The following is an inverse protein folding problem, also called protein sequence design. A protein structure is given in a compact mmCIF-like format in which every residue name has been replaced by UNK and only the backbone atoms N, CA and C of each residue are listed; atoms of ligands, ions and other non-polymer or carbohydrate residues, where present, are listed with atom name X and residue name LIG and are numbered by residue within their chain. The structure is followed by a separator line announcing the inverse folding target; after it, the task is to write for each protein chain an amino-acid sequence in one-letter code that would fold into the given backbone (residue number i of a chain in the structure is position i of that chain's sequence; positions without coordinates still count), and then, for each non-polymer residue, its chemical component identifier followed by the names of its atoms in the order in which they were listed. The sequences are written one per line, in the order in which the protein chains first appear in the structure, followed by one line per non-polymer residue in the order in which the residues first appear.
data_IF_068423576203
#
_entry.id   IF_068423576203
#
_cell.length_a   1.000
_cell.length_b   1.000
_cell.length_c   1.000
_cell.angle_alpha   90.00
_cell.angle_beta   90.00
_cell.angle_gamma   90.00
#
_symmetry.space_group_name_H-M   'P 1'
#
loop_
_entity.id
_entity.type
_entity.pdbx_description
1 polymer ?
#
# COMPACT_ATOMS: atom_id res chain seq x y z
N UNK A 1 -10.36 -27.71 -9.93
CA UNK A 1 -10.86 -26.35 -10.46
C UNK A 1 -10.94 -26.02 -12.01
N UNK A 2 -11.25 -25.24 -12.98
CA UNK A 2 -11.33 -25.19 -14.16
C UNK A 2 -10.00 -23.90 -14.52
N UNK A 3 -9.72 -24.18 -15.81
CA UNK A 3 -9.09 -23.40 -16.32
C UNK A 3 -9.15 -21.73 -16.13
N UNK A 4 -10.55 -21.55 -16.49
CA UNK A 4 -11.07 -20.12 -16.55
C UNK A 4 -10.60 -19.63 -15.14
N UNK A 5 -11.54 -20.89 -14.02
CA UNK A 5 -11.21 -20.10 -12.71
C UNK A 5 -9.54 -20.05 -11.90
N UNK A 6 -8.71 -21.07 -12.17
CA UNK A 6 -7.50 -20.36 -12.18
C UNK A 6 -6.79 -19.06 -13.17
N UNK A 7 -7.67 -18.98 -13.93
CA UNK A 7 -6.97 -17.43 -14.34
C UNK A 7 -7.84 -16.38 -13.68
N UNK A 8 -8.96 -16.64 -13.41
CA UNK A 8 -9.52 -15.76 -12.57
C UNK A 8 -9.13 -15.29 -11.27
N UNK A 9 -8.70 -16.33 -10.57
CA UNK A 9 -7.59 -16.11 -9.29
C UNK A 9 -6.47 -14.85 -9.27
N UNK A 10 -5.48 -15.97 -10.64
CA UNK A 10 -4.83 -14.94 -10.97
C UNK A 10 -4.08 -13.46 -11.16
N UNK A 11 -5.91 -12.88 -12.47
CA UNK A 11 -5.96 -12.14 -12.18
C UNK A 11 -6.42 -11.00 -11.10
N UNK A 12 -6.65 -11.86 -9.87
CA UNK A 12 -7.39 -11.11 -8.76
C UNK A 12 -6.08 -11.20 -7.91
N UNK A 13 -5.04 -11.72 -8.08
CA UNK A 13 -3.32 -11.79 -7.22
C UNK A 13 -3.07 -10.43 -7.45
N UNK A 14 -2.88 -10.54 -9.27
CA UNK A 14 -2.75 -9.17 -9.79
C UNK A 14 -3.16 -8.05 -9.58
N UNK A 15 -4.39 -7.67 -9.53
CA UNK A 15 -4.93 -6.97 -8.85
C UNK A 15 -4.43 -6.55 -7.89
N UNK A 16 -4.88 -7.08 -6.77
CA UNK A 16 -3.85 -6.86 -5.32
C UNK A 16 -2.70 -6.45 -5.31
N UNK A 17 -1.89 -6.93 -5.89
CA UNK A 17 -0.37 -6.55 -6.15
C UNK A 17 -0.42 -4.94 -6.55
N UNK A 18 -1.15 -4.42 -7.64
CA UNK A 18 -1.13 -3.45 -8.53
C UNK A 18 -1.45 -2.25 -7.35
N UNK A 19 -2.43 -2.88 -7.07
CA UNK A 19 -3.09 -2.11 -5.53
C UNK A 19 -2.21 -1.67 -4.16
N UNK A 20 -1.54 -2.80 -4.03
CA UNK A 20 0.16 -2.42 -3.22
C UNK A 20 0.48 -1.76 -3.31
N UNK A 21 0.99 -1.92 -4.80
CA UNK A 21 2.34 -0.71 -5.17
C UNK A 21 1.74 0.62 -5.65
N UNK A 22 0.40 0.77 -5.54
CA UNK A 22 -0.14 2.31 -5.77
C UNK A 22 -0.41 2.69 -4.14
N UNK A 23 -0.87 2.20 -3.08
CA UNK A 23 -0.67 2.68 -2.01
C UNK A 23 0.88 2.75 -1.56
N UNK A 24 1.82 2.27 -1.12
CA UNK A 24 2.93 3.10 -0.94
C UNK A 24 3.61 4.01 -1.47
N UNK A 25 2.99 3.91 -2.88
CA UNK A 25 3.54 5.12 -3.66
C UNK A 25 3.22 6.07 -3.12
N UNK A 26 1.64 6.44 -2.58
CA UNK A 26 1.44 7.35 -2.40
C UNK A 26 1.93 7.61 -1.30
N UNK A 27 1.99 6.50 -0.44
CA UNK A 27 2.84 6.74 1.25
C UNK A 27 4.50 7.20 0.85
N UNK A 28 5.07 7.30 0.11
CA UNK A 28 6.29 7.92 -0.16
C UNK A 28 5.76 9.00 -0.96
N UNK A 29 4.95 9.73 -2.04
CA UNK A 29 4.79 10.88 -1.55
C UNK A 29 4.73 11.57 -0.56
N UNK A 30 3.58 11.63 0.26
CA UNK A 30 3.33 11.64 1.55
C UNK A 30 4.47 12.53 2.05
N UNK A 31 5.47 11.09 2.31
CA UNK A 31 6.40 11.11 3.05
C UNK A 31 7.47 12.20 2.79
N UNK A 32 7.91 12.59 1.20
CA UNK A 32 8.52 13.90 0.51
C UNK A 32 7.60 14.90 0.67
N UNK A 33 6.97 15.19 0.23
CA UNK A 33 6.01 16.34 0.59
C UNK A 33 5.95 17.05 1.97
N UNK A 34 5.93 16.21 3.03
CA UNK A 34 6.00 16.03 4.21
C UNK A 34 7.64 16.66 5.02
N UNK A 35 8.45 15.88 4.15
CA UNK A 35 10.18 16.72 4.13
C UNK A 35 10.00 18.08 3.60
N UNK A 36 10.01 18.06 2.60
CA UNK A 36 9.91 19.73 1.89
C UNK A 36 9.38 20.87 2.68
N UNK A 37 8.67 20.39 3.29
CA UNK A 37 7.51 21.37 3.57
C UNK A 37 8.10 22.62 4.51
N UNK A 38 8.19 24.17 4.26
CA UNK A 38 8.87 24.93 4.73
C UNK A 38 8.80 25.53 6.07
N UNK A 39 7.67 25.38 6.51
CA UNK A 39 7.63 25.69 8.01
C UNK A 39 7.98 25.44 9.00
N UNK A 40 8.05 26.16 10.04
CA UNK A 40 8.55 25.25 11.54
C UNK A 40 7.23 26.18 12.38
N UNK A 41 7.95 25.63 14.16
CA UNK A 41 7.10 25.41 15.20
C UNK A 41 6.24 24.23 15.65
N UNK A 42 4.93 24.22 16.40
CA UNK A 42 4.61 22.84 16.83
C UNK A 42 3.85 22.47 15.85
N UNK A 43 3.00 22.97 15.10
CA UNK A 43 1.95 22.54 14.38
C UNK A 43 2.63 21.50 13.19
N UNK A 44 3.64 22.33 12.53
CA UNK A 44 4.93 21.40 11.66
C UNK A 44 5.18 20.18 12.14
N UNK A 45 5.98 20.47 13.39
CA UNK A 45 6.24 19.03 14.08
C UNK A 45 5.02 18.40 14.52
N UNK A 46 3.80 18.55 14.61
CA UNK A 46 2.78 17.75 14.78
C UNK A 46 2.66 17.30 13.61
N UNK A 47 2.29 17.83 12.31
CA UNK A 47 1.92 17.42 11.27
C UNK A 47 2.61 16.72 10.31
N UNK A 48 4.34 16.77 10.53
CA UNK A 48 5.26 15.85 10.16
C UNK A 48 4.88 14.44 11.04
N UNK A 49 5.18 14.26 12.37
CA UNK A 49 4.26 13.29 12.67
C UNK A 49 3.31 12.64 12.23
N UNK A 50 2.09 13.21 12.35
CA UNK A 50 0.94 12.81 11.39
C UNK A 50 1.34 12.21 9.94
N UNK A 51 2.01 12.48 9.11
CA UNK A 51 2.75 12.11 8.01
C UNK A 51 3.05 10.97 7.78
N UNK A 52 4.18 10.76 9.23
CA UNK A 52 4.47 9.62 9.35
C UNK A 52 4.01 8.48 9.71
N UNK A 53 2.62 8.81 10.62
CA UNK A 53 1.75 7.62 11.08
C UNK A 53 1.03 7.30 9.77
N UNK A 54 0.33 8.34 9.09
CA UNK A 54 -0.48 8.10 7.78
C UNK A 54 0.58 6.76 6.87
N UNK A 55 1.71 7.29 6.42
CA UNK A 55 2.79 6.34 5.63
C UNK A 55 2.66 4.92 6.25
N UNK A 56 2.86 4.69 7.83
CA UNK A 56 3.08 3.60 7.97
C UNK A 56 1.87 2.84 8.06
N UNK A 57 0.28 3.43 8.16
CA UNK A 57 -0.84 2.91 8.08
C UNK A 57 -1.01 2.57 6.28
N UNK A 58 -0.75 3.45 5.47
CA UNK A 58 -0.77 3.00 4.29
C UNK A 58 0.33 1.83 3.61
N UNK A 59 1.28 1.53 4.45
CA UNK A 59 2.40 0.10 4.22
C UNK A 59 1.69 -0.68 4.56
N UNK A 60 1.01 -0.79 6.02
CA UNK A 60 0.42 -1.75 6.38
C UNK A 60 -0.86 -2.31 5.76
N UNK A 61 -1.52 -1.69 5.03
CA UNK A 61 -2.39 -1.74 4.09
C UNK A 61 -2.00 -2.17 2.85
N UNK A 62 -0.86 -1.91 2.34
CA UNK A 62 -0.20 -2.21 1.47
C UNK A 62 0.37 -3.96 1.42
N UNK A 63 0.92 -3.65 2.91
CA UNK A 63 1.56 -5.69 2.79
C UNK A 63 0.00 -6.24 3.17
N UNK A 64 -0.98 -6.02 3.74
CA UNK A 64 -1.98 -7.17 3.90
C UNK A 64 -2.54 -7.24 2.41
N UNK A 65 -2.27 -6.12 1.83
CA UNK A 65 -2.90 -6.48 0.38
C UNK A 65 -1.91 -7.65 -0.27
N UNK A 66 -0.39 -7.50 -0.27
CA UNK A 66 0.01 -8.54 -0.89
C UNK A 66 -0.33 -9.77 -0.08
N UNK A 67 -0.38 -9.88 1.28
CA UNK A 67 -1.07 -11.03 2.09
C UNK A 67 -1.98 -11.60 1.37
N UNK A 68 -2.82 -10.66 1.00
CA UNK A 68 -4.03 -11.37 0.03
C UNK A 68 -3.83 -11.88 -1.04
N UNK A 69 -3.13 -11.32 -1.81
CA UNK A 69 -2.50 -11.62 -2.97
C UNK A 69 -1.79 -13.02 -3.30
N UNK A 70 -1.07 -13.36 -1.98
CA UNK A 70 -0.14 -14.37 -2.06
C UNK A 70 -1.34 -16.16 -1.63
N UNK A 71 -2.09 -15.30 -0.86
CA UNK A 71 -3.52 -15.89 -0.43
C UNK A 71 -3.86 -16.09 -1.44
N UNK A 72 -4.10 -15.87 -2.57
CA UNK A 72 -5.24 -16.22 -3.64
C UNK A 72 -4.34 -16.94 -4.75
N UNK A 73 -3.01 -16.47 -4.74
CA UNK A 73 -2.36 -17.11 -5.38
C UNK A 73 -2.12 -18.98 -4.93
N UNK A 74 -2.13 -19.02 -3.81
CA UNK A 74 -1.90 -20.18 -3.57
C UNK A 74 -3.19 -20.99 -3.46
N UNK A 75 -4.48 -20.48 -3.35
CA UNK A 75 -5.58 -21.19 -3.81
C UNK A 75 -5.68 -21.70 -5.31
N UNK A 76 -5.01 -20.83 -5.77
CA UNK A 76 -5.05 -20.98 -7.78
C UNK A 76 -4.19 -22.54 -8.20
N UNK A 77 -3.26 -23.00 -7.10
CA UNK A 77 -2.44 -24.12 -7.56
C UNK A 77 -3.27 -25.26 -7.34
#
# INVERSE_FOLDING_TARGET
MNAAAISELQATAALLDDRAARIESAGDVLATRAATATWSGPAADRFRLLMVERRNELRAGALALRDAAHAVRTAAL
#
